data_IF_552737666106
#
_entry.id   IF_552737666106
#
_cell.length_a   1.000
_cell.length_b   1.000
_cell.length_c   1.000
_cell.angle_alpha   90.00
_cell.angle_beta   90.00
_cell.angle_gamma   90.00
#
_symmetry.space_group_name_H-M   'P 1'
#
loop_
_entity.id
_entity.type
_entity.pdbx_description
1 polymer ?
#
# COMPACT_ATOMS: atom_id res chain seq x y z
N UNK A 1 -17.25 13.17 15.32
CA UNK A 1 -16.80 13.05 16.79
C UNK A 1 -15.70 11.84 16.48
N UNK A 2 -15.43 10.38 16.30
CA UNK A 2 -14.55 9.76 16.03
C UNK A 2 -13.21 10.55 15.04
N UNK A 3 -13.13 10.92 14.20
CA UNK A 3 -12.19 11.89 13.35
C UNK A 3 -11.51 12.91 13.88
N UNK A 4 -12.16 13.47 14.95
CA UNK A 4 -11.54 14.66 15.78
C UNK A 4 -11.11 14.19 16.73
N UNK A 5 -11.53 13.46 17.54
CA UNK A 5 -11.13 12.68 18.96
C UNK A 5 -9.80 11.88 18.20
N UNK A 6 -9.21 10.91 17.25
CA UNK A 6 -7.85 10.79 16.58
C UNK A 6 -7.33 12.27 16.49
N UNK A 7 -7.60 13.12 16.05
CA UNK A 7 -6.50 13.94 15.44
C UNK A 7 -6.27 14.57 17.27
N UNK A 8 -7.15 15.06 17.99
CA UNK A 8 -6.83 15.45 19.19
C UNK A 8 -6.00 14.28 20.23
N UNK A 9 -5.51 13.52 19.87
CA UNK A 9 -5.07 11.93 20.54
C UNK A 9 -3.75 11.84 19.95
N UNK A 10 -3.27 12.59 18.66
CA UNK A 10 -2.12 12.91 17.88
C UNK A 10 -1.24 12.82 18.69
N UNK A 11 -1.33 14.10 19.36
CA UNK A 11 0.06 14.18 20.18
C UNK A 11 1.33 13.58 21.31
N UNK A 12 -0.27 13.11 22.02
CA UNK A 12 0.15 11.64 22.56
C UNK A 12 0.37 10.61 22.16
N UNK A 13 0.72 10.07 20.89
CA UNK A 13 0.90 8.68 20.46
C UNK A 13 2.40 8.98 20.57
N UNK A 14 3.25 7.49 20.74
CA UNK A 14 4.39 7.42 20.12
C UNK A 14 4.41 7.29 19.22
N UNK A 15 5.52 8.16 17.52
CA UNK A 15 5.50 8.25 17.04
C UNK A 15 6.10 7.00 16.36
N UNK A 16 7.14 6.16 16.72
CA UNK A 16 7.66 4.65 16.89
C UNK A 16 7.38 3.85 17.03
N UNK A 17 5.73 3.61 17.67
CA UNK A 17 4.77 2.58 17.42
C UNK A 17 3.48 2.34 16.05
N UNK A 18 3.75 3.87 15.61
CA UNK A 18 2.73 4.06 14.55
C UNK A 18 3.12 3.32 13.41
N UNK A 19 2.28 2.62 12.78
CA UNK A 19 2.45 1.78 11.40
C UNK A 19 1.29 1.85 10.62
N UNK A 20 1.88 2.94 9.52
CA UNK A 20 0.71 2.77 7.98
C UNK A 20 0.93 1.95 6.96
N UNK A 21 -0.45 1.79 7.35
CA UNK A 21 -0.31 0.63 6.13
C UNK A 21 -1.28 1.16 4.82
N UNK A 22 -0.36 1.10 3.47
CA UNK A 22 -1.21 1.89 2.23
C UNK A 22 -1.02 0.84 1.24
N UNK A 23 -2.23 0.60 0.24
CA UNK A 23 -2.14 0.07 -0.79
C UNK A 23 -1.81 0.97 -2.78
N UNK A 24 -0.88 0.70 -3.36
CA UNK A 24 -1.29 1.07 -4.69
C UNK A 24 -1.03 0.09 -5.84
N UNK A 25 -1.92 0.14 -6.84
CA UNK A 25 -2.16 -0.55 -7.86
C UNK A 25 -1.04 0.14 -8.84
N UNK A 26 -0.22 -0.66 -9.44
CA UNK A 26 0.70 -0.83 -10.37
C UNK A 26 0.61 -1.19 -11.91
N UNK A 27 0.03 -0.68 -13.04
CA UNK A 27 0.27 -1.32 -14.51
C UNK A 27 1.10 -1.30 -14.99
N UNK A 28 1.34 -2.92 -15.83
CA UNK A 28 1.96 -3.42 -16.42
C UNK A 28 2.41 -2.09 -17.87
N UNK A 29 1.25 -1.49 -18.09
CA UNK A 29 1.42 -0.67 -19.17
C UNK A 29 2.22 1.03 -19.02
N UNK A 30 3.10 0.40 -18.36
CA UNK A 30 4.62 1.52 -18.28
C UNK A 30 5.10 1.78 -19.73
N UNK A 31 5.17 2.31 -20.50
CA UNK A 31 6.05 3.31 -21.41
C UNK A 31 5.77 4.74 -20.92
N UNK A 32 7.51 5.26 -21.73
CA UNK A 32 8.00 6.52 -21.54
C UNK A 32 7.42 7.38 -22.40
N UNK A 33 6.51 8.46 -22.01
CA UNK A 33 6.36 9.48 -23.18
C UNK A 33 7.05 9.94 -23.90
N UNK A 34 8.16 10.39 -22.89
CA UNK A 34 9.07 11.60 -23.61
C UNK A 34 10.12 11.20 -23.23
N UNK A 35 11.25 11.21 -24.50
CA UNK A 35 12.46 10.96 -24.64
C UNK A 35 13.77 11.80 -25.55
N UNK A 36 15.01 11.75 -24.88
CA UNK A 36 16.14 12.60 -25.86
C UNK A 36 16.52 11.81 -26.56
N UNK A 37 17.10 12.38 -27.72
CA UNK A 37 17.80 12.02 -28.97
C UNK A 37 18.60 13.32 -29.35
N UNK A 38 20.04 12.80 -29.92
CA UNK A 38 21.03 14.03 -30.55
C UNK A 38 19.80 14.20 -31.63
N UNK A 39 20.13 15.76 -32.22
CA UNK A 39 19.12 16.42 -33.34
C UNK A 39 19.85 15.16 -34.79
N UNK A 40 18.41 15.06 -35.24
CA UNK A 40 18.56 14.34 -36.69
C UNK A 40 18.81 12.93 -35.95
N UNK A 41 18.12 12.06 -34.73
CA UNK A 41 18.75 10.71 -34.47
C UNK A 41 16.98 10.39 -34.02
N UNK A 42 16.01 9.45 -33.99
CA UNK A 42 15.05 8.73 -33.67
C UNK A 42 15.43 8.61 -32.33
N UNK A 43 14.47 8.80 -31.23
CA UNK A 43 14.67 8.09 -29.78
C UNK A 43 13.63 6.70 -29.72
N UNK A 44 14.38 5.44 -30.10
CA UNK A 44 13.38 4.02 -30.07
C UNK A 44 13.85 3.31 -28.99
N UNK A 45 12.21 3.49 -28.26
CA UNK A 45 12.22 2.36 -26.93
C UNK A 45 11.30 1.32 -27.47
N UNK A 46 11.28 0.08 -26.70
CA UNK A 46 10.22 -0.89 -26.27
C UNK A 46 9.15 -0.28 -25.60
N UNK A 47 8.18 -0.68 -26.15
CA UNK A 47 6.69 -0.24 -25.60
C UNK A 47 6.32 -1.64 -24.95
N UNK A 48 5.99 -1.61 -24.11
CA UNK A 48 5.18 -3.13 -24.02
C UNK A 48 3.56 -3.26 -24.87
N UNK A 49 3.65 -4.86 -25.27
CA UNK A 49 2.52 -4.86 -25.75
C UNK A 49 1.66 -5.56 -25.37
N UNK A 50 0.38 -5.84 -25.45
CA UNK A 50 -0.09 -7.69 -24.95
C UNK A 50 -1.68 -7.05 -23.81
N UNK A 51 -1.79 -8.16 -22.84
CA UNK A 51 -2.88 -7.84 -21.92
C UNK A 51 -2.10 -7.78 -20.53
N UNK A 52 -2.36 -6.33 -20.32
CA UNK A 52 -1.81 -5.92 -19.15
C UNK A 52 -2.63 -6.42 -18.02
N UNK A 53 -1.74 -6.73 -17.21
CA UNK A 53 -2.03 -6.86 -15.66
C UNK A 53 -1.76 -5.62 -15.18
N UNK A 54 -2.62 -5.56 -13.83
CA UNK A 54 -2.53 -4.70 -12.52
C UNK A 54 -2.08 -5.56 -11.39
N UNK A 55 -1.10 -4.99 -11.14
CA UNK A 55 -0.29 -5.51 -9.61
C UNK A 55 -0.67 -4.62 -8.52
N UNK A 56 -1.45 -5.54 -7.49
CA UNK A 56 -1.34 -4.30 -6.30
C UNK A 56 -0.11 -4.63 -5.27
N UNK A 57 0.57 -3.28 -4.98
CA UNK A 57 1.89 -3.44 -3.92
C UNK A 57 0.89 -3.43 -2.54
N UNK A 58 1.42 -3.54 -1.77
CA UNK A 58 0.90 -3.30 -0.10
C UNK A 58 2.01 -3.38 0.57
N UNK A 59 2.02 -2.31 1.80
CA UNK A 59 2.97 -1.86 2.56
C UNK A 59 2.85 -1.52 3.67
N UNK A 60 3.49 -2.01 4.97
CA UNK A 60 3.90 -1.22 6.21
C UNK A 60 5.27 -0.16 6.10
N UNK A 61 4.70 1.65 6.81
CA UNK A 61 5.60 2.67 6.93
C UNK A 61 6.08 3.10 8.23
N UNK A 62 6.75 2.51 8.80
CA UNK A 62 7.36 3.08 10.00
C UNK A 62 8.86 3.99 9.69
N UNK A 63 8.70 4.43 11.55
CA UNK A 63 9.75 5.67 11.50
C UNK A 63 11.33 4.66 11.16
N UNK A 64 11.65 3.53 11.21
CA UNK A 64 12.57 2.71 10.81
C UNK A 64 12.88 2.02 9.49
N UNK A 65 11.87 3.01 8.46
CA UNK A 65 11.06 2.73 6.71
C UNK A 65 10.15 1.33 6.73
N UNK A 66 10.61 1.23 5.37
CA UNK A 66 9.21 0.04 4.59
C UNK A 66 9.78 -1.34 5.43
N UNK A 67 8.61 -1.78 5.56
CA UNK A 67 8.10 -3.19 6.50
C UNK A 67 6.72 -3.89 5.67
N UNK A 68 6.81 -5.23 6.17
CA UNK A 68 5.62 -5.90 5.13
C UNK A 68 5.10 -5.57 3.69
N UNK A 69 6.08 -5.53 3.12
CA UNK A 69 5.71 -5.71 1.46
C UNK A 69 5.20 -6.98 0.89
N UNK A 70 4.36 -6.54 0.14
CA UNK A 70 3.25 -7.67 -0.28
C UNK A 70 3.09 -7.39 -1.84
N UNK A 71 2.79 -7.96 -2.70
CA UNK A 71 2.69 -7.84 -4.48
C UNK A 71 1.39 -8.89 -4.31
N UNK A 72 -0.05 -8.27 -5.12
CA UNK A 72 -0.55 -9.37 -5.25
C UNK A 72 -0.99 -8.81 -7.21
N UNK A 73 -0.81 -10.04 -8.04
CA UNK A 73 -1.89 -10.14 -9.23
C UNK A 73 -2.95 -9.92 -9.13
N UNK A 74 -3.45 -8.88 -9.06
CA UNK A 74 -4.70 -8.16 -9.77
C UNK A 74 -5.29 -7.30 -8.40
N UNK A 75 -6.76 -6.70 -7.95
CA UNK A 75 -7.27 -5.99 -7.17
C UNK A 75 -7.14 -6.30 -5.46
N UNK A 76 -6.58 -5.46 -4.75
CA UNK A 76 -7.14 -6.01 -3.14
C UNK A 76 -8.00 -6.57 -2.68
N UNK A 77 -8.75 -7.52 -2.11
CA UNK A 77 -9.59 -7.75 -2.38
C UNK A 77 -9.81 -8.36 -0.32
N UNK A 78 -11.13 -8.48 0.43
CA UNK A 78 -10.95 -8.17 2.07
C UNK A 78 -10.21 -10.04 1.79
N UNK A 79 -10.04 -11.48 1.37
CA UNK A 79 -9.40 -12.41 1.83
C UNK A 79 -8.16 -12.19 1.71
N UNK A 80 -7.88 -11.64 0.13
CA UNK A 80 -6.72 -11.06 -0.01
C UNK A 80 -5.87 -10.50 1.39
N UNK A 81 -6.43 -9.01 1.74
CA UNK A 81 -6.06 -8.47 3.09
C UNK A 81 -5.73 -9.01 4.23
N UNK A 82 -6.69 -10.24 4.30
CA UNK A 82 -6.93 -10.53 5.85
C UNK A 82 -5.62 -11.84 5.90
N UNK A 83 -5.50 -11.98 4.41
CA UNK A 83 -4.47 -13.12 4.54
C UNK A 83 -3.18 -11.78 4.48
N UNK A 84 -3.21 -10.64 3.78
CA UNK A 84 -1.99 -9.83 4.06
C UNK A 84 -1.48 -9.45 5.42
N UNK A 85 -2.71 -9.27 6.42
CA UNK A 85 -2.46 -8.99 7.71
C UNK A 85 -2.07 -10.31 8.58
N UNK A 86 -2.30 -11.29 8.23
CA UNK A 86 -2.13 -12.20 9.11
C UNK A 86 -0.35 -12.77 8.91
N UNK A 87 -0.25 -13.05 7.27
CA UNK A 87 0.73 -13.41 7.12
C UNK A 87 2.39 -13.08 6.78
N UNK A 88 1.75 -11.46 6.35
CA UNK A 88 2.55 -10.61 6.54
C UNK A 88 2.71 -9.49 7.53
N UNK A 89 1.70 -8.82 8.11
CA UNK A 89 1.88 -7.27 8.56
C UNK A 89 1.64 -8.00 10.23
N UNK A 90 1.29 -8.96 10.86
CA UNK A 90 0.86 -9.62 12.38
C UNK A 90 2.48 -9.97 12.72
N UNK A 91 3.15 -10.69 11.87
CA UNK A 91 4.94 -10.76 12.05
C UNK A 91 5.89 -9.82 12.09
N UNK A 92 5.12 -8.64 11.84
CA UNK A 92 6.29 -7.27 11.96
C UNK A 92 5.73 -7.01 13.22
N UNK A 93 4.69 -6.56 13.88
CA UNK A 93 4.12 -6.09 14.70
C UNK A 93 5.06 -6.26 16.27
N UNK A 94 5.23 -5.58 17.31
CA UNK A 94 5.45 -5.51 18.59
C UNK A 94 4.47 -5.28 19.10
N UNK A 95 4.53 -5.79 20.81
CA UNK A 95 2.96 -5.54 21.31
C UNK A 95 3.12 -3.89 21.92
N UNK A 96 2.24 -2.91 21.78
CA UNK A 96 1.95 -1.47 21.69
C UNK A 96 2.04 -0.85 20.39
N UNK A 97 2.22 -1.65 18.93
CA UNK A 97 2.19 -1.09 18.05
C UNK A 97 0.87 -0.90 17.41
N UNK A 98 0.69 0.54 16.74
CA UNK A 98 -0.58 0.71 16.54
C UNK A 98 -0.70 0.88 14.72
N UNK A 99 -1.52 0.21 14.53
CA UNK A 99 -1.46 0.40 12.74
C UNK A 99 -2.94 1.25 12.41
N UNK A 100 -2.40 1.61 11.21
CA UNK A 100 -3.31 3.13 10.97
C UNK A 100 -3.58 2.63 9.73
N UNK A 101 -4.72 2.71 9.29
CA UNK A 101 -5.00 1.94 7.56
C UNK A 101 -6.29 2.88 7.16
N UNK A 102 -6.56 3.23 5.89
CA UNK A 102 -8.07 3.36 5.63
C UNK A 102 -9.31 2.58 5.77
N UNK A 103 -10.32 3.07 5.89
CA UNK A 103 -11.36 2.97 5.98
C UNK A 103 -12.02 1.78 4.77
N UNK A 104 -11.39 1.18 3.89
CA UNK A 104 -11.31 0.80 2.87
C UNK A 104 -12.44 -0.30 3.01
N UNK A 105 -13.96 -0.36 2.43
CA UNK A 105 -14.60 -1.93 2.89
C UNK A 105 -14.02 -3.12 2.83
N UNK A 106 -12.51 -3.05 2.18
CA UNK A 106 -12.13 -4.73 2.30
C UNK A 106 -11.45 -4.54 3.51
N UNK A 107 -11.01 -3.49 4.05
CA UNK A 107 -10.44 -2.96 5.82
C UNK A 107 -11.14 -3.41 6.88
N UNK A 108 -12.40 -3.30 6.52
CA UNK A 108 -13.52 -3.61 7.92
C UNK A 108 -14.27 -4.64 7.89
N UNK A 109 -14.57 -4.90 6.11
CA UNK A 109 -15.87 -6.20 6.30
C UNK A 109 -15.30 -7.42 7.31
N UNK A 110 -14.17 -7.79 8.13
CA UNK A 110 -13.67 -8.65 8.36
C UNK A 110 -13.08 -8.58 10.02
N UNK A 111 -13.54 -7.22 10.11
CA UNK A 111 -12.84 -7.04 11.95
C UNK A 111 -14.16 -7.58 12.58
N UNK A 112 -14.19 -8.01 12.92
CA UNK A 112 -15.14 -8.58 14.30
C UNK A 112 -15.49 -7.54 14.79
N UNK A 113 -15.25 -5.94 14.81
CA UNK A 113 -15.45 -5.30 15.39
C UNK A 113 -15.99 -3.99 14.76
N UNK A 114 -16.43 -4.39 14.01
CA UNK A 114 -17.25 -3.18 13.40
C UNK A 114 -18.22 -2.33 14.04
N UNK A 115 -18.53 -1.18 14.64
CA UNK A 115 -19.66 -0.62 15.65
C UNK A 115 -20.94 -0.87 15.01
#
# INVERSE_FOLDING_TARGET
MRRQAWFDAQPDLDPARLVFIDETGVSTKMARLRARARRAHRCRAPVPHGHWKTTTFTGALRLSGMTAPMVLDGPMNAEAFHAYIQQVIVPTLCSGDIVVMDNLAAHIEMLPFAP
#
